data_IF_719828900681
#
_entry.id   IF_719828900681
#
_cell.length_a   1.000
_cell.length_b   1.000
_cell.length_c   1.000
_cell.angle_alpha   90.00
_cell.angle_beta   90.00
_cell.angle_gamma   90.00
#
_symmetry.space_group_name_H-M   'P 1'
#
loop_
_entity.id
_entity.type
_entity.pdbx_description
1 polymer ?
#
# COMPACT_ATOMS: atom_id res chain seq x y z
N UNK A 1 19.67 25.02 -65.35
CA UNK A 1 20.61 24.55 -64.82
C UNK A 1 20.92 25.39 -63.36
N UNK A 2 20.71 24.56 -62.34
CA UNK A 2 21.24 25.28 -61.00
C UNK A 2 22.50 25.47 -61.06
N UNK A 3 23.11 26.39 -61.15
CA UNK A 3 24.96 26.77 -60.64
C UNK A 3 25.57 26.05 -61.94
N UNK A 4 25.01 25.85 -63.11
CA UNK A 4 26.42 25.13 -63.87
C UNK A 4 26.33 23.65 -63.20
N UNK A 5 26.31 22.73 -62.36
CA UNK A 5 26.43 21.42 -61.52
C UNK A 5 25.63 20.61 -62.03
N UNK A 6 26.01 19.78 -62.12
CA UNK A 6 25.57 18.27 -62.51
C UNK A 6 25.46 17.66 -60.95
N UNK A 7 24.56 16.63 -60.75
CA UNK A 7 25.11 15.93 -59.55
C UNK A 7 24.73 14.56 -60.17
N UNK A 8 26.24 14.00 -59.75
CA UNK A 8 26.37 12.61 -59.67
C UNK A 8 25.75 11.65 -59.00
N UNK A 9 25.58 10.51 -59.41
CA UNK A 9 24.54 9.22 -59.08
C UNK A 9 25.72 8.35 -58.05
N UNK A 10 26.68 8.57 -57.75
CA UNK A 10 28.00 7.64 -57.44
C UNK A 10 28.11 8.05 -55.95
N UNK A 11 27.70 9.75 -55.65
CA UNK A 11 28.75 10.32 -54.44
C UNK A 11 28.37 11.44 -54.16
N UNK A 12 26.59 11.33 -54.78
CA UNK A 12 25.95 13.00 -54.34
C UNK A 12 26.95 14.22 -54.23
N UNK A 13 27.80 14.26 -55.47
CA UNK A 13 28.49 15.75 -54.96
C UNK A 13 27.99 16.63 -56.31
N UNK A 14 28.02 17.72 -56.06
CA UNK A 14 27.76 18.90 -57.39
C UNK A 14 28.90 18.98 -57.95
N UNK A 15 28.90 18.48 -59.17
CA UNK A 15 30.27 18.58 -60.36
C UNK A 15 30.21 19.76 -61.45
N UNK A 16 30.79 20.47 -61.11
CA UNK A 16 30.63 21.79 -62.68
C UNK A 16 30.55 21.39 -63.58
N UNK A 17 29.18 21.88 -64.47
CA UNK A 17 29.42 21.04 -65.82
C UNK A 17 28.59 22.21 -66.53
N UNK A 18 29.42 22.22 -68.11
CA UNK A 18 29.30 23.13 -68.72
C UNK A 18 27.31 22.91 -69.53
N UNK A 19 27.15 21.87 -68.94
CA UNK A 19 25.79 21.22 -69.51
C UNK A 19 24.62 22.11 -68.77
N UNK A 20 23.70 22.65 -69.22
CA UNK A 20 22.90 22.99 -68.36
C UNK A 20 21.91 21.96 -67.98
N UNK A 21 21.80 20.83 -67.71
CA UNK A 21 20.95 19.43 -68.08
C UNK A 21 21.28 18.74 -66.98
N UNK A 22 20.43 18.92 -65.95
CA UNK A 22 20.38 17.78 -64.78
C UNK A 22 19.66 16.22 -65.08
N UNK A 23 20.62 15.61 -65.66
CA UNK A 23 20.38 14.30 -66.04
C UNK A 23 19.37 13.29 -64.98
N UNK A 24 18.76 12.61 -65.81
CA UNK A 24 17.64 11.79 -65.36
C UNK A 24 17.68 10.54 -64.63
N UNK A 25 18.84 10.42 -63.78
CA UNK A 25 19.19 9.40 -62.94
C UNK A 25 18.45 9.46 -61.34
N UNK A 26 17.60 11.06 -61.25
CA UNK A 26 16.39 10.89 -60.44
C UNK A 26 15.50 11.18 -60.60
N UNK A 27 14.96 9.59 -59.91
CA UNK A 27 13.50 8.61 -60.38
C UNK A 27 12.52 9.31 -59.54
N UNK A 28 11.44 9.93 -60.35
CA UNK A 28 10.07 9.79 -60.31
C UNK A 28 9.62 10.90 -58.86
N UNK A 29 10.47 11.48 -58.33
CA UNK A 29 10.01 11.93 -56.56
C UNK A 29 10.75 13.19 -57.03
N UNK A 30 9.47 14.08 -55.85
CA UNK A 30 9.76 15.20 -55.54
C UNK A 30 11.58 15.99 -54.66
N UNK A 31 12.37 16.64 -55.16
CA UNK A 31 13.33 17.05 -54.75
C UNK A 31 13.55 18.55 -54.50
N UNK A 32 14.00 18.61 -53.18
CA UNK A 32 14.15 20.09 -52.73
C UNK A 32 15.74 20.29 -53.08
N UNK A 33 15.89 21.35 -53.87
CA UNK A 33 17.78 21.42 -53.96
C UNK A 33 17.53 23.06 -53.77
N UNK A 34 18.66 23.40 -52.50
CA UNK A 34 19.23 24.35 -51.72
C UNK A 34 20.36 24.68 -52.66
N UNK A 35 20.54 25.89 -53.24
CA UNK A 35 21.16 26.92 -53.80
C UNK A 35 21.78 27.62 -52.63
N UNK A 36 23.31 28.03 -52.38
CA UNK A 36 23.82 28.66 -51.00
C UNK A 36 23.42 30.20 -51.60
N UNK A 37 22.94 30.95 -52.86
CA UNK A 37 22.29 32.28 -52.22
C UNK A 37 21.03 32.44 -52.76
N UNK A 38 20.10 31.45 -53.02
CA UNK A 38 18.56 31.30 -53.19
C UNK A 38 18.20 30.41 -52.81
N UNK A 39 17.10 29.89 -51.95
CA UNK A 39 16.46 28.59 -51.56
C UNK A 39 15.10 28.64 -52.69
N UNK A 40 15.14 27.49 -53.09
CA UNK A 40 14.70 27.52 -54.25
C UNK A 40 13.64 26.08 -53.76
N UNK A 41 12.62 25.59 -54.61
CA UNK A 41 12.32 24.31 -55.14
C UNK A 41 12.07 24.01 -56.06
N UNK A 42 12.52 22.75 -56.60
CA UNK A 42 12.03 22.28 -57.99
C UNK A 42 11.25 21.07 -58.30
N UNK A 43 10.07 20.91 -58.87
CA UNK A 43 9.97 19.47 -59.33
C UNK A 43 10.53 18.81 -60.02
N UNK A 44 10.71 17.79 -60.24
CA UNK A 44 11.15 16.73 -61.46
C UNK A 44 9.86 16.10 -61.83
N UNK A 45 10.03 16.80 -63.54
CA UNK A 45 8.83 15.64 -64.51
C UNK A 45 9.67 14.58 -65.31
N UNK A 46 9.13 13.14 -64.54
CA UNK A 46 10.11 12.25 -65.15
C UNK A 46 10.02 11.69 -66.46
N UNK A 47 8.55 12.24 -66.74
CA UNK A 47 7.63 11.98 -67.92
C UNK A 47 9.05 13.18 -68.85
N UNK A 48 9.09 14.15 -68.81
CA UNK A 48 9.94 15.04 -69.64
C UNK A 48 11.30 15.05 -69.74
N UNK A 49 11.96 14.39 -67.74
CA UNK A 49 13.14 14.65 -67.81
C UNK A 49 13.66 16.33 -67.32
N UNK A 50 12.63 17.08 -67.03
CA UNK A 50 12.96 18.68 -67.00
C UNK A 50 12.82 18.69 -65.68
N UNK A 51 13.41 19.85 -64.90
CA UNK A 51 12.60 20.43 -63.61
C UNK A 51 12.06 21.62 -63.49
N UNK A 52 11.01 21.97 -63.35
CA UNK A 52 10.53 23.30 -63.18
C UNK A 52 10.02 24.08 -61.47
N UNK A 53 10.77 25.36 -61.64
CA UNK A 53 10.41 25.69 -60.35
C UNK A 53 8.91 25.87 -59.78
N UNK A 54 9.22 25.07 -58.44
CA UNK A 54 7.65 25.58 -57.82
C UNK A 54 7.70 24.85 -56.59
N UNK A 55 6.42 24.80 -55.86
CA UNK A 55 6.63 24.39 -54.35
C UNK A 55 5.69 22.90 -54.22
N UNK A 56 5.87 21.94 -53.58
CA UNK A 56 5.63 20.70 -53.16
C UNK A 56 4.11 20.70 -52.42
N UNK A 57 2.91 19.90 -52.63
CA UNK A 57 1.98 20.00 -52.12
C UNK A 57 2.35 19.53 -50.77
N UNK A 58 1.51 19.21 -49.80
CA UNK A 58 1.85 19.00 -48.30
C UNK A 58 0.84 17.93 -48.17
N UNK A 59 1.78 16.75 -47.52
CA UNK A 59 1.26 15.42 -47.36
C UNK A 59 1.24 14.81 -45.98
N UNK A 60 0.13 14.10 -45.67
CA UNK A 60 -0.01 13.47 -43.94
C UNK A 60 1.61 12.80 -43.92
N UNK A 61 2.52 12.55 -45.18
CA UNK A 61 3.72 11.42 -44.54
C UNK A 61 5.27 12.68 -43.98
N UNK A 62 4.82 13.73 -44.15
CA UNK A 62 5.77 14.94 -44.15
C UNK A 62 6.03 14.99 -42.62
N UNK A 63 4.54 14.80 -41.44
CA UNK A 63 4.63 15.02 -40.01
C UNK A 63 4.91 14.00 -39.78
N UNK A 64 5.58 14.22 -38.42
CA UNK A 64 5.18 13.12 -37.15
C UNK A 64 4.78 13.46 -36.44
N UNK A 65 4.03 12.13 -35.50
CA UNK A 65 2.77 12.63 -34.46
C UNK A 65 3.80 11.69 -33.76
N UNK A 66 3.85 12.48 -32.05
CA UNK A 66 4.65 12.06 -30.85
C UNK A 66 3.40 12.16 -29.73
N UNK A 67 3.77 11.28 -28.97
CA UNK A 67 2.33 10.98 -27.81
C UNK A 67 1.05 10.80 -28.33
N UNK A 68 0.98 9.64 -27.87
CA UNK A 68 -0.33 8.01 -28.17
C UNK A 68 -1.14 7.64 -26.86
N UNK A 69 -1.05 8.20 -26.00
CA UNK A 69 -1.44 7.83 -24.64
C UNK A 69 -1.49 8.66 -23.46
N UNK A 70 -2.24 9.36 -22.75
CA UNK A 70 -2.32 9.89 -21.62
C UNK A 70 -2.79 9.63 -20.40
N UNK A 71 -2.94 9.71 -19.03
CA UNK A 71 -3.37 9.45 -18.25
C UNK A 71 -4.37 10.54 -17.81
N UNK A 72 -5.94 10.56 -17.63
CA UNK A 72 -6.65 11.58 -17.54
C UNK A 72 -6.29 12.39 -16.09
N UNK A 73 -6.57 13.78 -15.90
CA UNK A 73 -6.21 14.52 -14.94
C UNK A 73 -6.62 15.62 -14.63
N UNK A 74 -7.98 15.75 -15.71
CA UNK A 74 -8.73 16.90 -15.42
C UNK A 74 -8.29 17.94 -16.53
N UNK A 75 -6.91 18.12 -16.95
CA UNK A 75 -6.29 18.88 -17.97
C UNK A 75 -6.42 18.52 -19.01
N UNK A 76 -6.02 19.62 -20.17
CA UNK A 76 -5.80 19.16 -21.55
C UNK A 76 -4.61 18.78 -22.23
N UNK A 77 -4.88 17.44 -22.73
CA UNK A 77 -3.45 16.57 -23.23
C UNK A 77 -3.71 16.75 -25.03
N UNK A 78 -2.53 17.08 -25.57
CA UNK A 78 -2.55 17.10 -26.65
C UNK A 78 -0.87 16.17 -27.31
N UNK A 79 -0.85 15.52 -28.60
CA UNK A 79 0.14 15.07 -29.04
C UNK A 79 0.82 16.25 -29.53
N UNK A 80 2.50 15.75 -29.61
CA UNK A 80 3.07 17.01 -29.83
C UNK A 80 2.74 16.34 -31.73
N UNK A 81 3.00 17.45 -32.58
CA UNK A 81 2.86 17.45 -34.09
C UNK A 81 3.75 18.45 -34.61
N UNK A 82 4.84 17.74 -35.06
CA UNK A 82 6.20 18.27 -35.53
C UNK A 82 6.28 17.72 -37.38
N UNK A 83 7.29 18.66 -37.85
CA UNK A 83 7.60 18.37 -39.34
C UNK A 83 8.56 16.79 -38.98
N UNK A 84 8.61 16.18 -39.67
CA UNK A 84 9.85 15.19 -39.77
C UNK A 84 11.41 16.52 -39.85
N UNK A 85 12.42 15.56 -38.91
CA UNK A 85 13.54 16.23 -39.09
C UNK A 85 14.31 16.68 -40.35
N UNK A 86 14.20 15.55 -41.28
CA UNK A 86 14.62 16.05 -42.71
C UNK A 86 13.64 16.84 -43.47
N UNK A 87 12.51 17.19 -43.35
CA UNK A 87 11.61 18.41 -43.68
C UNK A 87 11.95 19.67 -43.72
N UNK A 88 11.92 20.73 -44.18
CA UNK A 88 11.83 22.37 -44.05
C UNK A 88 11.31 23.16 -44.90
N UNK A 89 10.89 24.13 -45.11
CA UNK A 89 10.23 25.33 -45.55
C UNK A 89 8.56 25.11 -45.87
N UNK A 90 8.30 24.09 -44.50
CA UNK A 90 6.91 23.92 -44.65
C UNK A 90 6.01 24.67 -43.69
N UNK A 91 5.45 25.48 -44.22
CA UNK A 91 4.59 26.98 -42.98
C UNK A 91 4.06 26.25 -42.11
N UNK A 92 3.36 27.55 -41.08
CA UNK A 92 2.93 26.87 -39.94
C UNK A 92 1.03 25.80 -40.24
N UNK A 93 1.07 25.23 -39.24
CA UNK A 93 -0.38 24.82 -39.29
C UNK A 93 -0.71 24.87 -38.27
N UNK A 94 -2.19 24.54 -38.44
CA UNK A 94 -3.04 24.02 -37.06
C UNK A 94 -3.89 22.95 -37.36
N UNK A 95 -4.07 22.51 -35.90
CA UNK A 95 -4.20 21.22 -35.51
C UNK A 95 -5.29 20.83 -35.16
N UNK A 96 -6.47 20.22 -35.29
CA UNK A 96 -8.16 20.09 -35.06
C UNK A 96 -8.00 18.58 -34.11
N UNK A 97 -8.56 18.33 -33.27
CA UNK A 97 -9.02 16.73 -32.46
C UNK A 97 -10.53 16.71 -32.45
N UNK A 98 -10.51 15.37 -32.85
CA UNK A 98 -12.26 14.67 -32.71
C UNK A 98 -11.96 13.48 -32.18
N UNK A 99 -13.43 13.09 -31.31
CA UNK A 99 -13.53 11.87 -30.66
C UNK A 99 -14.05 10.93 -31.76
N UNK A 100 -12.88 9.66 -31.51
CA UNK A 100 -13.19 8.52 -32.79
C UNK A 100 -14.72 8.22 -32.81
N UNK A 101 -15.30 8.61 -31.87
CA UNK A 101 -17.31 8.66 -31.84
C UNK A 101 -17.73 9.55 -32.54
N UNK A 102 -17.30 10.72 -32.40
CA UNK A 102 -17.68 11.95 -32.68
C UNK A 102 -17.20 12.99 -33.92
N UNK A 103 -16.93 11.93 -35.42
CA UNK A 103 -16.12 12.99 -36.12
C UNK A 103 -16.56 14.12 -36.93
N UNK A 104 -17.63 14.66 -36.46
CA UNK A 104 -18.22 15.42 -36.70
C UNK A 104 -18.22 16.70 -35.98
N UNK A 105 -17.89 16.87 -34.65
CA UNK A 105 -17.84 17.94 -33.60
C UNK A 105 -16.43 18.41 -33.46
N UNK A 106 -16.00 19.08 -33.78
CA UNK A 106 -14.15 19.77 -33.22
C UNK A 106 -13.56 19.91 -31.57
N UNK A 107 -12.67 19.39 -31.24
CA UNK A 107 -12.63 19.81 -29.89
C UNK A 107 -11.49 20.33 -29.96
N UNK A 108 -11.34 21.75 -29.29
CA UNK A 108 -10.33 22.17 -29.14
C UNK A 108 -9.58 22.01 -28.16
N UNK A 109 -9.78 21.57 -26.89
CA UNK A 109 -8.94 20.84 -25.61
C UNK A 109 -9.57 19.64 -25.11
N UNK A 110 -9.08 18.92 -26.07
CA UNK A 110 -9.58 17.43 -24.71
C UNK A 110 -9.07 17.01 -24.18
N UNK A 111 -9.48 17.01 -22.99
CA UNK A 111 -9.07 16.33 -21.50
C UNK A 111 -10.26 15.38 -20.92
N UNK A 112 -11.25 14.79 -21.76
CA UNK A 112 -12.45 13.74 -21.04
C UNK A 112 -11.37 12.79 -21.85
N UNK A 113 -11.57 11.40 -20.96
CA UNK A 113 -11.41 10.03 -21.12
C UNK A 113 -11.68 9.37 -22.84
N UNK A 114 -11.11 9.29 -23.81
CA UNK A 114 -11.91 8.51 -24.90
C UNK A 114 -10.73 8.38 -25.51
N UNK A 115 -10.51 7.99 -26.61
CA UNK A 115 -10.46 8.22 -28.23
C UNK A 115 -10.27 9.31 -29.06
N UNK A 116 -9.15 9.97 -29.40
CA UNK A 116 -9.50 10.89 -30.51
C UNK A 116 -8.50 10.63 -31.44
N UNK A 117 -9.00 11.16 -32.66
CA UNK A 117 -8.32 11.48 -33.98
C UNK A 117 -7.74 12.70 -34.23
N UNK A 118 -6.72 12.83 -34.76
CA UNK A 118 -5.85 14.09 -34.92
C UNK A 118 -6.03 14.55 -36.17
N UNK A 119 -6.01 16.58 -37.12
CA UNK A 119 -6.16 15.85 -37.81
C UNK A 119 -5.54 17.55 -38.06
N UNK A 120 -4.39 17.77 -39.29
CA UNK A 120 -4.19 18.83 -40.23
C UNK A 120 -5.26 19.55 -40.57
N UNK A 121 -5.94 20.94 -40.42
CA UNK A 121 -6.97 21.53 -40.90
C UNK A 121 -6.51 22.43 -42.07
N UNK A 122 -5.13 22.93 -41.56
CA UNK A 122 -4.30 24.16 -42.42
C UNK A 122 -2.88 24.23 -42.40
N UNK A 123 -2.78 24.67 -44.02
CA UNK A 123 -0.94 24.44 -43.72
C UNK A 123 -0.77 25.66 -44.71
N UNK A 124 0.11 26.88 -43.70
CA UNK A 124 0.33 28.27 -44.51
C UNK A 124 1.29 28.18 -45.40
N UNK A 125 1.34 28.38 -46.44
CA UNK A 125 2.57 28.47 -47.44
C UNK A 125 3.64 29.19 -47.15
N UNK A 126 4.60 28.13 -46.95
CA UNK A 126 6.01 28.03 -47.01
C UNK A 126 6.77 27.92 -47.85
N UNK A 127 8.30 27.78 -47.46
CA UNK A 127 9.10 28.59 -48.66
C UNK A 127 9.43 27.10 -49.85
N UNK A 128 9.13 26.17 -49.29
CA UNK A 128 9.07 25.17 -50.21
C UNK A 128 7.85 23.96 -50.31
N UNK A 129 7.03 24.49 -49.33
CA UNK A 129 5.58 23.62 -49.94
C UNK A 129 4.03 24.98 -50.09
N UNK A 130 3.41 24.38 -50.74
CA UNK A 130 1.82 25.44 -51.24
C UNK A 130 1.26 25.22 -49.46
N UNK A 131 0.55 26.16 -49.56
CA UNK A 131 -0.55 26.74 -48.70
C UNK A 131 -1.28 25.45 -48.94
N UNK A 132 -1.83 24.52 -48.16
CA UNK A 132 -3.01 23.48 -47.67
C UNK A 132 -4.31 24.08 -47.18
N UNK A 133 -5.42 23.55 -47.79
CA UNK A 133 -6.50 24.00 -46.73
C UNK A 133 -7.56 23.03 -46.84
N UNK A 134 -7.75 22.43 -45.58
CA UNK A 134 -8.60 20.92 -45.73
C UNK A 134 -8.08 20.04 -44.39
N UNK A 135 -8.50 18.41 -44.64
CA UNK A 135 -8.21 17.62 -43.60
C UNK A 135 -7.64 16.67 -44.07
N UNK A 136 -6.01 17.26 -43.60
CA UNK A 136 -4.90 15.71 -43.75
C UNK A 136 -5.42 14.85 -42.31
N UNK A 137 -5.10 13.70 -42.64
CA UNK A 137 -5.18 12.84 -42.26
C UNK A 137 -4.54 11.34 -42.11
N UNK A 138 -3.77 10.57 -41.17
CA UNK A 138 -3.46 9.54 -40.98
C UNK A 138 -3.68 8.45 -39.96
N UNK A 139 -3.95 7.02 -40.53
CA UNK A 139 -4.52 6.26 -39.55
C UNK A 139 -3.70 5.97 -38.22
N UNK A 140 -2.49 6.37 -38.11
CA UNK A 140 -1.88 6.39 -36.97
C UNK A 140 -1.80 7.60 -36.18
N UNK A 141 -2.45 8.41 -36.47
CA UNK A 141 -3.00 9.93 -35.68
C UNK A 141 -4.50 9.52 -34.67
N UNK A 142 -4.01 8.94 -33.57
CA UNK A 142 -4.83 8.47 -32.72
C UNK A 142 -4.13 8.82 -31.49
N UNK A 143 -4.74 9.07 -30.03
CA UNK A 143 -4.08 9.30 -29.15
C UNK A 143 -5.32 9.05 -27.99
N UNK A 144 -4.95 8.20 -27.19
CA UNK A 144 -6.14 7.90 -25.95
C UNK A 144 -6.06 9.05 -24.40
N UNK A 145 -6.77 9.38 -23.91
CA UNK A 145 -6.76 9.81 -22.30
C UNK A 145 -7.41 8.53 -21.57
N UNK A 146 -6.74 8.18 -21.09
CA UNK A 146 -7.26 7.05 -20.36
C UNK A 146 -7.44 7.40 -18.67
N UNK A 147 -8.76 6.71 -18.51
CA UNK A 147 -8.83 6.41 -16.84
C UNK A 147 -7.82 5.70 -16.45
N UNK A 148 -7.24 6.29 -15.49
CA UNK A 148 -6.16 5.31 -14.31
C UNK A 148 -6.45 6.02 -12.84
N UNK A 149 -7.39 5.30 -12.41
CA UNK A 149 -7.60 6.19 -10.92
C UNK A 149 -6.71 5.84 -9.81
N UNK A 150 -6.46 7.18 -9.03
CA UNK A 150 -5.41 6.92 -8.14
C UNK A 150 -6.18 6.36 -6.82
N UNK A 151 -6.35 5.12 -6.42
CA UNK A 151 -6.87 4.07 -5.53
C UNK A 151 -5.33 3.89 -4.26
N UNK A 152 -5.74 4.18 -2.89
CA UNK A 152 -4.47 3.98 -1.98
C UNK A 152 -5.72 3.21 -0.90
N UNK A 153 -4.41 1.65 -0.49
CA UNK A 153 -5.08 1.10 0.65
C UNK A 153 -4.58 1.91 1.58
N UNK A 154 -5.41 1.31 2.96
CA UNK A 154 -4.96 1.88 4.50
C UNK A 154 -3.98 0.62 5.19
N UNK A 155 -3.05 1.11 5.89
CA UNK A 155 -1.90 0.59 5.76
C UNK A 155 -1.18 1.02 7.09
N UNK A 156 -1.54 0.57 8.43
CA UNK A 156 -0.75 0.68 9.68
C UNK A 156 -0.94 -0.34 10.75
N UNK A 157 -0.61 0.32 11.55
CA UNK A 157 -0.73 -0.31 12.64
C UNK A 157 -1.98 -0.07 13.68
N UNK A 158 -2.04 -1.40 14.68
CA UNK A 158 -3.47 -1.49 15.16
C UNK A 158 -3.66 -0.37 16.27
N UNK A 159 -4.77 0.65 15.74
CA UNK A 159 -5.04 1.61 17.11
C UNK A 159 -6.12 1.91 17.99
N UNK A 160 -7.15 1.02 17.39
CA UNK A 160 -8.84 0.45 18.32
C UNK A 160 -9.53 1.57 17.36
N UNK A 161 -8.85 2.21 16.16
CA UNK A 161 -10.59 2.98 15.51
C UNK A 161 -10.85 2.32 14.20
N UNK A 162 -11.75 2.93 13.65
CA UNK A 162 -12.16 2.23 12.35
C UNK A 162 -11.45 3.22 11.58
N UNK A 163 -11.01 2.51 10.29
CA UNK A 163 -9.97 3.03 9.10
C UNK A 163 -10.91 2.53 7.87
N UNK A 164 -10.81 3.25 6.77
CA UNK A 164 -11.58 3.07 5.31
C UNK A 164 -10.47 1.98 4.92
N UNK A 165 -10.99 1.20 4.52
CA UNK A 165 -10.45 -0.24 3.58
C UNK A 165 -9.17 0.79 2.28
N UNK A 166 -10.12 1.68 1.61
CA UNK A 166 -9.23 2.60 0.68
C UNK A 166 -9.63 3.68 0.56
N UNK A 167 -9.20 4.77 0.19
CA UNK A 167 -9.18 5.94 -0.42
C UNK A 167 -9.21 6.30 -1.87
N UNK A 168 -9.86 7.08 -2.69
CA UNK A 168 -10.04 7.35 -3.68
C UNK A 168 -9.88 9.08 -3.89
N UNK A 169 -8.66 9.19 -4.81
CA UNK A 169 -8.20 10.27 -5.17
C UNK A 169 -9.61 11.23 -6.46
N UNK A 170 -9.93 11.75 -5.95
CA UNK A 170 -11.21 12.24 -6.75
C UNK A 170 -10.83 13.15 -8.30
N UNK A 171 -9.43 13.91 -8.24
CA UNK A 171 -8.81 14.59 -9.24
C UNK A 171 -8.87 13.96 -10.29
N UNK A 172 -8.60 12.51 -9.97
CA UNK A 172 -8.36 11.25 -10.93
C UNK A 172 -9.63 10.56 -11.67
N UNK A 173 -10.56 11.23 -11.10
CA UNK A 173 -12.20 10.95 -11.89
C UNK A 173 -12.72 11.69 -12.68
N UNK A 174 -13.46 11.44 -13.60
CA UNK A 174 -14.09 12.39 -14.32
C UNK A 174 -15.24 12.83 -13.77
N UNK A 175 -15.70 13.87 -13.73
CA UNK A 175 -16.83 14.22 -12.67
C UNK A 175 -18.37 13.87 -13.34
N UNK A 176 -19.07 13.70 -12.47
CA UNK A 176 -20.00 12.63 -13.26
C UNK A 176 -20.25 11.60 -12.98
N UNK A 177 -19.02 10.70 -13.19
CA UNK A 177 -18.87 9.54 -12.97
C UNK A 177 -20.02 8.95 -11.96
N UNK A 178 -20.12 7.58 -12.18
CA UNK A 178 -20.95 6.61 -11.11
C UNK A 178 -20.03 5.44 -10.59
N UNK A 179 -19.17 5.91 -9.25
CA UNK A 179 -18.25 5.33 -8.70
C UNK A 179 -19.08 3.96 -8.04
N UNK A 180 -18.82 2.76 -7.64
CA UNK A 180 -19.33 1.70 -6.98
C UNK A 180 -18.13 0.69 -6.13
N UNK A 181 -18.84 -0.07 -5.17
CA UNK A 181 -17.79 -1.00 -4.38
C UNK A 181 -18.56 -2.24 -4.42
N UNK A 182 -17.67 -3.32 -4.38
CA UNK A 182 -18.29 -4.57 -4.28
C UNK A 182 -17.47 -5.23 -2.98
N UNK A 183 -17.78 -6.12 -1.95
CA UNK A 183 -17.41 -6.71 -0.94
C UNK A 183 -17.40 -8.34 -1.28
N UNK A 184 -17.91 -8.67 -1.99
CA UNK A 184 -18.50 -10.33 -2.86
C UNK A 184 -17.92 -10.60 -3.88
N UNK A 185 -16.77 -9.86 -4.26
CA UNK A 185 -15.85 -10.63 -5.67
C UNK A 185 -16.65 -9.88 -6.40
N UNK A 186 -17.17 -8.36 -6.59
CA UNK A 186 -17.96 -8.19 -8.17
C UNK A 186 -19.69 -8.35 -8.34
N UNK A 187 -20.12 -9.50 -7.40
CA UNK A 187 -21.04 -9.81 -7.23
C UNK A 187 -22.73 -9.14 -6.99
N UNK A 188 -22.06 -8.21 -6.29
CA UNK A 188 -23.19 -7.15 -5.67
C UNK A 188 -22.33 -5.88 -5.29
N UNK A 189 -23.19 -4.73 -6.37
CA UNK A 189 -22.27 -3.33 -6.28
C UNK A 189 -23.03 -2.47 -5.53
N UNK A 190 -22.36 -1.14 -4.77
CA UNK A 190 -23.24 -0.62 -4.02
C UNK A 190 -22.62 0.91 -4.29
N UNK A 191 -23.38 1.49 -5.04
CA UNK A 191 -22.99 3.33 -5.26
C UNK A 191 -22.12 3.84 -3.83
N UNK A 192 -21.26 4.08 -4.52
CA UNK A 192 -19.80 5.43 -3.69
C UNK A 192 -20.62 6.78 -3.77
N UNK A 193 -21.03 7.76 -2.81
CA UNK A 193 -22.06 8.39 -2.76
C UNK A 193 -20.88 9.99 -2.61
N UNK A 194 -20.15 9.09 -1.21
CA UNK A 194 -18.76 10.12 -0.82
C UNK A 194 -17.94 8.90 -0.41
N UNK A 195 -16.40 9.48 -0.14
CA UNK A 195 -15.55 8.68 0.78
C UNK A 195 -16.28 8.27 2.09
N UNK A 196 -16.89 9.02 2.36
CA UNK A 196 -17.73 8.51 3.78
C UNK A 196 -18.50 7.04 3.66
N UNK A 197 -18.71 6.42 2.60
CA UNK A 197 -19.71 5.14 2.49
C UNK A 197 -18.19 4.01 2.07
N UNK A 198 -17.27 4.39 2.33
CA UNK A 198 -16.59 3.42 2.00
C UNK A 198 -16.39 2.42 2.90
N UNK A 199 -16.20 0.94 2.99
CA UNK A 199 -16.08 -0.37 4.43
C UNK A 199 -15.10 0.11 5.28
N UNK A 200 -15.29 -0.03 6.26
CA UNK A 200 -14.23 0.34 7.35
C UNK A 200 -13.45 -0.75 8.06
N UNK A 201 -12.50 -1.24 8.38
CA UNK A 201 -12.26 -1.91 9.22
C UNK A 201 -11.25 -1.48 10.16
N UNK A 202 -11.59 -2.28 11.34
CA UNK A 202 -10.71 -1.69 13.01
C UNK A 202 -9.84 -2.72 13.48
N UNK A 203 -10.17 -4.03 13.02
CA UNK A 203 -9.24 -5.02 13.28
C UNK A 203 -8.24 -5.75 12.76
N UNK A 204 -7.14 -6.49 12.76
CA UNK A 204 -6.05 -7.36 12.09
C UNK A 204 -7.32 -8.33 10.99
N UNK A 205 -8.21 -8.92 11.68
CA UNK A 205 -8.58 -9.86 11.42
C UNK A 205 -9.74 -9.33 10.38
N UNK A 206 -10.24 -8.30 10.60
CA UNK A 206 -11.37 -7.41 9.57
C UNK A 206 -10.54 -6.84 8.18
N UNK A 207 -9.64 -6.55 8.54
CA UNK A 207 -8.81 -5.86 7.21
C UNK A 207 -8.64 -7.70 6.47
N UNK A 208 -7.89 -8.81 7.09
CA UNK A 208 -7.62 -9.91 6.45
C UNK A 208 -8.77 -10.85 5.64
N UNK A 209 -9.93 -10.39 6.23
CA UNK A 209 -11.59 -10.71 5.53
C UNK A 209 -12.05 -9.76 4.42
N UNK A 210 -11.83 -8.27 4.52
CA UNK A 210 -12.14 -7.48 3.55
C UNK A 210 -11.65 -6.91 2.49
N UNK A 211 -12.33 -7.66 1.49
CA UNK A 211 -12.14 -7.11 -0.18
C UNK A 211 -12.90 -6.40 -0.20
N UNK A 212 -11.91 -5.42 -1.16
CA UNK A 212 -12.79 -4.53 -2.02
C UNK A 212 -12.92 -4.14 -3.74
N UNK A 213 -13.48 -4.34 -4.51
CA UNK A 213 -13.37 -3.98 -6.02
C UNK A 213 -14.16 -2.84 -5.95
N UNK A 214 -13.47 -1.97 -6.72
CA UNK A 214 -14.14 -0.27 -7.75
C UNK A 214 -14.84 -1.23 -8.45
N UNK A 215 -15.92 -0.10 -9.40
CA UNK A 215 -16.47 -0.01 -10.66
C UNK A 215 -16.39 1.30 -10.99
N UNK A 216 -16.10 1.90 -11.91
CA UNK A 216 -16.26 3.42 -12.51
C UNK A 216 -16.67 3.52 -13.78
N UNK A 217 -18.30 3.52 -13.93
CA UNK A 217 -18.78 4.02 -14.98
C UNK A 217 -19.15 5.68 -15.12
N UNK A 218 -19.77 5.55 -16.30
CA UNK A 218 -20.89 6.99 -17.06
C UNK A 218 -19.61 8.08 -16.99
N UNK A 219 -17.85 7.25 -17.07
CA UNK A 219 -17.06 8.63 -17.21
C UNK A 219 -16.97 9.39 -18.56
N UNK A 220 -17.41 8.75 -19.75
CA UNK A 220 -17.52 9.34 -20.90
C UNK A 220 -18.69 9.46 -20.79
N UNK A 221 -19.05 11.09 -21.46
CA UNK A 221 -20.54 11.31 -21.96
C UNK A 221 -21.51 10.96 -23.14
N UNK A 222 -20.61 10.33 -24.04
CA UNK A 222 -21.11 9.48 -25.08
C UNK A 222 -21.08 8.44 -25.30
N UNK A 223 -20.66 7.49 -24.04
CA UNK A 223 -20.87 6.01 -24.16
C UNK A 223 -21.51 5.77 -22.61
N UNK A 224 -23.09 4.78 -22.57
CA UNK A 224 -23.25 4.01 -21.71
C UNK A 224 -22.66 2.96 -21.13
N UNK A 225 -21.48 2.42 -22.28
CA UNK A 225 -21.26 1.10 -21.94
C UNK A 225 -19.62 1.31 -21.16
N UNK A 226 -18.93 2.09 -21.28
CA UNK A 226 -17.96 2.39 -20.39
C UNK A 226 -17.40 2.23 -19.00
N UNK A 227 -17.03 1.11 -18.73
CA UNK A 227 -16.71 0.47 -17.34
C UNK A 227 -15.59 0.57 -17.22
N UNK A 228 -15.06 1.15 -15.88
CA UNK A 228 -13.60 0.73 -15.67
C UNK A 228 -13.88 -0.25 -14.06
N UNK A 229 -13.40 -1.12 -14.04
CA UNK A 229 -13.09 -1.96 -12.80
C UNK A 229 -11.88 -2.45 -12.35
N UNK A 230 -11.81 -2.26 -11.07
CA UNK A 230 -10.00 -2.25 -10.43
C UNK A 230 -9.71 -3.82 -10.38
N UNK A 231 -8.28 -4.09 -9.30
CA UNK A 231 -8.18 -5.46 -9.21
C UNK A 231 -9.02 -5.42 -7.68
N UNK A 232 -8.67 -6.47 -6.95
CA UNK A 232 -8.78 -6.26 -5.68
C UNK A 232 -8.11 -5.33 -4.57
N UNK A 233 -8.32 -5.07 -3.96
CA UNK A 233 -7.87 -3.98 -3.09
C UNK A 233 -7.83 -4.74 -1.22
N UNK A 234 -7.27 -4.08 -0.42
CA UNK A 234 -7.02 -4.78 0.82
C UNK A 234 -6.66 -3.96 1.25
N UNK A 235 -7.10 -3.28 3.11
CA UNK A 235 -6.31 -2.86 4.00
C UNK A 235 -5.14 -3.96 4.42
N UNK A 236 -4.28 -3.17 5.35
CA UNK A 236 -3.43 -4.06 5.90
C UNK A 236 -3.77 -3.37 6.92
N UNK A 237 -3.77 -4.24 8.26
CA UNK A 237 -3.47 -3.89 9.63
C UNK A 237 -2.94 -4.39 10.40
N UNK A 238 -1.50 -4.05 10.81
CA UNK A 238 -0.72 -5.07 11.53
C UNK A 238 -0.86 -4.70 13.20
N UNK A 239 -0.34 -5.95 13.71
CA UNK A 239 -0.89 -5.86 14.98
C UNK A 239 0.05 -5.03 15.92
N UNK A 240 -0.53 -4.14 16.97
CA UNK A 240 0.45 -3.18 17.82
C UNK A 240 1.53 -4.47 18.51
N UNK A 241 2.66 -3.77 18.98
CA UNK A 241 3.61 -4.46 19.73
C UNK A 241 2.95 -5.17 20.73
N UNK A 242 2.05 -3.99 21.63
CA UNK A 242 1.69 -4.44 23.22
C UNK A 242 0.40 -4.64 23.68
N UNK A 243 -0.13 -5.43 24.17
CA UNK A 243 -1.82 -5.00 24.61
C UNK A 243 -1.62 -3.46 25.80
N UNK A 244 -2.73 -3.29 25.78
CA UNK A 244 -3.03 -1.67 27.02
C UNK A 244 -3.02 -2.51 28.34
N UNK A 245 -2.01 -1.93 29.06
CA UNK A 245 -1.49 -2.20 30.37
C UNK A 245 -0.73 -3.55 30.30
N UNK A 246 -0.08 -4.00 29.62
CA UNK A 246 1.39 -4.59 29.16
C UNK A 246 1.76 -4.84 30.68
N UNK A 247 2.08 -6.02 30.92
CA UNK A 247 2.72 -5.87 32.35
C UNK A 247 4.05 -5.34 32.20
N UNK A 248 3.89 -4.51 33.63
CA UNK A 248 5.82 -3.88 33.66
C UNK A 248 6.07 -4.30 34.66
N UNK A 249 5.38 -5.61 35.38
CA UNK A 249 6.76 -5.82 36.93
C UNK A 249 6.48 -7.56 36.26
N UNK A 250 7.40 -7.92 36.54
CA UNK A 250 7.50 -9.55 36.16
C UNK A 250 7.48 -10.86 37.32
N UNK A 251 7.64 -9.70 38.56
CA UNK A 251 7.45 -10.64 40.22
C UNK A 251 6.17 -10.04 40.85
N UNK A 252 5.62 -11.73 41.35
CA UNK A 252 4.30 -11.32 42.03
C UNK A 252 4.87 -12.17 43.51
N UNK A 253 4.59 -11.45 44.06
CA UNK A 253 4.75 -12.06 46.13
C UNK A 253 3.43 -12.71 46.22
N UNK A 254 3.57 -13.82 46.81
CA UNK A 254 2.46 -14.41 47.49
C UNK A 254 2.50 -14.93 49.33
N UNK A 255 1.31 -14.93 50.20
CA UNK A 255 1.92 -15.51 51.19
C UNK A 255 1.76 -17.29 51.24
N UNK A 256 2.53 -17.55 52.32
CA UNK A 256 2.54 -19.11 52.27
C UNK A 256 0.75 -19.69 51.99
N UNK A 257 -0.49 -18.93 52.79
CA UNK A 257 -1.24 -19.33 52.26
C UNK A 257 -2.16 -19.76 50.80
N UNK A 258 -1.26 -19.34 50.07
CA UNK A 258 -1.94 -19.20 48.76
C UNK A 258 -0.75 -20.59 47.86
N UNK A 259 -1.70 -21.41 47.52
CA UNK A 259 -1.28 -22.94 47.33
C UNK A 259 -1.53 -22.81 45.98
N UNK A 260 -2.59 -22.41 45.26
CA UNK A 260 -2.38 -22.54 43.90
C UNK A 260 -2.34 -21.14 42.49
N UNK A 261 -2.12 -21.34 41.58
CA UNK A 261 -1.69 -19.79 41.03
C UNK A 261 -3.37 -19.27 41.06
N UNK A 262 -4.22 -19.91 40.36
CA UNK A 262 -5.86 -19.45 40.69
C UNK A 262 -5.98 -19.00 41.72
N UNK A 263 -5.26 -19.11 42.89
CA UNK A 263 -5.70 -18.08 44.16
C UNK A 263 -4.95 -16.82 44.34
N UNK A 264 -3.89 -16.83 43.55
CA UNK A 264 -3.39 -15.60 43.78
C UNK A 264 -4.45 -14.52 43.61
N UNK A 265 -4.58 -13.41 44.05
CA UNK A 265 -5.09 -12.13 44.26
C UNK A 265 -5.56 -11.54 42.63
N UNK A 266 -6.67 -11.61 42.07
CA UNK A 266 -6.89 -10.88 40.58
C UNK A 266 -6.30 -9.36 40.60
N UNK A 267 -6.47 -9.03 41.82
CA UNK A 267 -6.04 -7.84 41.27
C UNK A 267 -4.61 -7.43 41.23
N UNK A 268 -3.67 -8.31 41.34
CA UNK A 268 -2.12 -8.74 40.82
C UNK A 268 -2.09 -8.48 38.98
N UNK A 269 -2.61 -8.90 38.67
CA UNK A 269 -2.70 -9.00 37.27
C UNK A 269 -3.52 -7.54 36.66
N UNK A 270 -2.71 -6.73 35.79
CA UNK A 270 -3.46 -6.21 35.31
C UNK A 270 -4.81 -6.46 34.58
N UNK A 271 -5.51 -5.06 34.21
CA UNK A 271 -6.81 -5.44 34.10
C UNK A 271 -6.96 -6.00 32.59
N UNK A 272 -8.17 -6.66 32.12
CA UNK A 272 -8.25 -7.52 31.58
C UNK A 272 -6.72 -8.84 31.04
N UNK A 273 -6.41 -9.13 32.23
CA UNK A 273 -5.52 -9.99 31.80
C UNK A 273 -5.74 -11.27 33.15
N UNK A 274 -5.62 -12.51 33.03
CA UNK A 274 -5.95 -13.59 33.90
C UNK A 274 -4.76 -14.87 33.66
N UNK A 275 -4.92 -16.03 34.80
CA UNK A 275 -3.96 -16.89 34.13
C UNK A 275 -4.52 -17.64 33.55
N UNK A 276 -3.41 -17.74 32.41
CA UNK A 276 -3.42 -18.91 31.70
C UNK A 276 -4.09 -20.32 32.39
N UNK A 277 -5.29 -21.17 31.95
CA UNK A 277 -6.12 -22.75 31.82
C UNK A 277 -4.83 -23.51 32.65
N UNK A 278 -4.39 -23.58 31.97
CA UNK A 278 -3.38 -24.83 31.95
C UNK A 278 -1.94 -24.50 32.93
N UNK A 279 -1.79 -23.22 33.86
CA UNK A 279 -1.28 -22.46 34.69
C UNK A 279 -2.19 -22.43 35.91
N UNK A 280 -3.32 -22.17 35.81
CA UNK A 280 -4.33 -21.90 37.09
C UNK A 280 -4.16 -22.80 37.76
N UNK A 281 -4.34 -24.16 38.01
CA UNK A 281 -4.18 -24.85 38.75
C UNK A 281 -2.70 -25.42 39.38
N UNK A 282 -1.88 -25.24 38.94
CA UNK A 282 -0.65 -25.47 39.31
C UNK A 282 -0.45 -25.08 40.90
N UNK A 283 0.17 -25.77 41.43
CA UNK A 283 0.73 -25.87 42.99
C UNK A 283 1.96 -24.84 43.08
N UNK A 284 1.54 -24.00 44.05
CA UNK A 284 3.18 -23.21 43.98
C UNK A 284 4.12 -23.99 45.24
N UNK A 285 5.06 -24.02 44.82
CA UNK A 285 6.52 -24.43 45.76
C UNK A 285 6.45 -22.92 46.87
N UNK A 286 7.12 -23.52 47.67
CA UNK A 286 7.77 -22.64 48.69
C UNK A 286 9.28 -21.68 48.18
N UNK A 287 9.21 -20.17 47.40
CA UNK A 287 10.25 -19.99 46.81
C UNK A 287 9.81 -19.79 44.98
N UNK A 288 10.37 -19.68 43.92
CA UNK A 288 9.96 -19.25 42.89
C UNK A 288 9.08 -20.22 42.19
N UNK A 289 8.49 -19.83 41.73
CA UNK A 289 7.32 -20.22 40.76
C UNK A 289 7.04 -19.87 39.53
N UNK A 290 6.49 -20.33 38.39
CA UNK A 290 6.42 -19.88 37.06
C UNK A 290 4.72 -19.91 36.58
N UNK A 291 4.19 -18.80 36.46
CA UNK A 291 2.74 -18.79 35.95
C UNK A 291 2.87 -18.02 34.50
N UNK A 292 2.08 -18.25 33.38
CA UNK A 292 1.55 -17.17 32.28
C UNK A 292 0.57 -16.80 32.40
N UNK A 293 0.33 -15.30 32.31
CA UNK A 293 -0.85 -14.92 32.12
C UNK A 293 -1.11 -14.48 30.33
N UNK A 294 -2.37 -14.35 30.55
CA UNK A 294 -3.06 -14.11 29.04
C UNK A 294 -3.98 -13.02 28.76
N UNK A 295 -3.68 -12.40 27.77
CA UNK A 295 -4.45 -10.97 27.81
C UNK A 295 -5.88 -11.62 27.39
N UNK A 296 -7.28 -11.04 27.78
CA UNK A 296 -8.70 -11.46 27.43
C UNK A 296 -9.17 -10.23 26.92
N UNK A 297 -8.76 -9.05 26.61
CA UNK A 297 -9.44 -7.95 26.14
C UNK A 297 -10.28 -8.13 24.66
N UNK A 298 -11.40 -7.47 24.68
CA UNK A 298 -12.59 -7.68 23.61
C UNK A 298 -11.77 -7.51 22.18
N UNK A 299 -10.45 -6.88 21.84
CA UNK A 299 -9.40 -5.93 21.32
C UNK A 299 -8.36 -7.25 20.96
N UNK A 300 -8.42 -8.72 21.59
CA UNK A 300 -7.29 -9.83 21.59
C UNK A 300 -7.33 -9.75 20.51
N UNK A 301 -5.96 -10.36 20.18
CA UNK A 301 -5.75 -11.01 18.74
C UNK A 301 -5.08 -9.44 17.68
N UNK A 302 -5.11 -8.51 17.89
CA UNK A 302 -4.27 -7.44 17.25
C UNK A 302 -3.52 -6.75 18.14
N UNK A 303 -2.68 -7.56 19.00
CA UNK A 303 -1.09 -7.76 19.13
C UNK A 303 -0.02 -8.39 19.16
N UNK A 304 0.92 -8.45 19.02
CA UNK A 304 1.95 -9.32 19.04
C UNK A 304 2.15 -10.19 20.14
N UNK A 305 2.41 -9.31 21.53
CA UNK A 305 2.43 -9.55 22.87
C UNK A 305 0.94 -9.55 23.55
N UNK A 306 0.49 -10.78 23.68
CA UNK A 306 -0.72 -11.31 24.55
C UNK A 306 -0.64 -12.22 25.84
N UNK A 307 0.87 -12.31 25.74
CA UNK A 307 1.29 -13.46 27.19
C UNK A 307 2.41 -12.58 27.81
N UNK A 308 2.28 -13.10 28.83
CA UNK A 308 3.10 -12.75 30.12
C UNK A 308 3.47 -13.80 31.10
N UNK A 309 4.81 -13.93 31.12
CA UNK A 309 4.97 -14.97 32.11
C UNK A 309 5.97 -14.15 33.13
N UNK A 310 5.06 -14.60 34.43
CA UNK A 310 5.45 -14.09 36.04
C UNK A 310 6.04 -15.31 36.58
N UNK A 311 7.09 -14.96 37.49
CA UNK A 311 7.96 -14.96 38.50
C UNK A 311 7.04 -14.96 39.68
N UNK A 312 6.25 -16.23 40.29
CA UNK A 312 5.81 -16.08 41.61
C UNK A 312 6.84 -16.65 43.10
N UNK A 313 6.84 -16.10 43.69
CA UNK A 313 7.52 -16.39 44.95
C UNK A 313 6.24 -16.19 45.84
N UNK A 314 6.27 -17.99 46.49
CA UNK A 314 5.36 -18.25 47.36
C UNK A 314 6.46 -17.84 48.81
N UNK A 315 5.83 -17.06 49.38
CA UNK A 315 7.17 -16.84 50.88
C UNK A 315 6.73 -18.42 51.95
N UNK A 316 8.23 -18.59 52.49
CA UNK A 316 7.84 -19.54 54.00
C UNK A 316 6.76 -19.23 54.72
N UNK A 317 6.02 -20.09 55.69
CA UNK A 317 5.64 -19.88 56.74
C UNK A 317 5.67 -19.32 57.72
N UNK A 318 5.28 -17.88 57.84
CA UNK A 318 5.74 -17.43 58.99
C UNK A 318 5.36 -17.88 60.75
N UNK A 319 4.73 -19.17 60.81
CA UNK A 319 4.84 -19.62 62.24
C UNK A 319 4.09 -18.99 63.19
N UNK A 320 2.75 -18.08 62.32
CA UNK A 320 2.22 -17.71 63.33
C UNK A 320 1.08 -18.41 64.42
N UNK A 321 0.38 -19.13 63.57
CA UNK A 321 -0.11 -19.98 64.17
C UNK A 321 0.26 -21.16 65.15
N UNK A 322 0.30 -21.25 66.27
CA UNK A 322 1.39 -21.85 66.65
C UNK A 322 0.81 -22.37 68.20
N UNK A 323 0.93 -24.17 68.28
CA UNK A 323 0.38 -24.67 69.86
C UNK A 323 1.47 -25.39 69.82
N UNK A 324 1.52 -25.54 71.47
CA UNK A 324 2.42 -26.54 72.14
C UNK A 324 1.79 -27.75 72.14
N UNK A 325 2.32 -29.18 71.91
CA UNK A 325 1.63 -29.99 72.19
C UNK A 325 3.08 -30.90 72.89
N UNK A 326 2.66 -32.72 73.41
CA UNK A 326 3.64 -33.83 73.81
C UNK A 326 3.84 -32.94 75.36
N UNK A 327 3.86 -32.18 75.30
CA UNK A 327 4.67 -31.58 77.41
C UNK A 327 4.10 -33.07 78.01
N UNK A 328 5.09 -32.87 79.43
CA UNK A 328 4.57 -34.22 79.90
C UNK A 328 5.23 -33.35 81.26
N UNK A 329 4.82 -33.18 81.99
CA UNK A 329 5.54 -33.04 83.74
C UNK A 329 6.81 -34.20 84.36
N UNK A 330 7.40 -33.84 84.39
CA UNK A 330 8.57 -34.46 85.25
C UNK A 330 8.09 -35.17 86.41
N UNK A 331 8.29 -36.33 86.98
CA UNK A 331 8.04 -37.42 88.05
C UNK A 331 8.92 -37.24 88.76
N UNK A 332 8.47 -37.49 90.12
CA UNK A 332 10.17 -37.89 90.92
C UNK A 332 10.92 -39.30 90.43
N UNK A 333 10.36 -40.04 89.61
CA UNK A 333 11.31 -41.23 89.08
C UNK A 333 11.25 -41.36 87.50
N UNK A 334 10.21 -40.25 87.02
CA UNK A 334 10.23 -40.17 85.41
C UNK A 334 10.79 -39.09 84.76
N UNK A 335 11.40 -38.88 83.85
CA UNK A 335 11.61 -37.39 83.23
C UNK A 335 10.33 -37.11 82.62
N UNK A 336 10.26 -35.94 82.39
CA UNK A 336 9.08 -34.94 81.59
C UNK A 336 9.92 -34.96 80.59
N UNK A 337 9.08 -34.32 79.83
CA UNK A 337 9.12 -33.46 78.28
C UNK A 337 8.39 -32.30 78.58
N UNK A 338 9.77 -31.06 77.68
CA UNK A 338 9.05 -29.45 77.91
C UNK A 338 7.89 -29.42 76.68
N UNK A 339 7.88 -30.19 75.72
CA UNK A 339 6.86 -30.08 74.89
C UNK A 339 6.96 -29.74 73.22
N UNK A 340 6.16 -30.08 72.76
CA UNK A 340 6.75 -29.59 71.17
C UNK A 340 5.70 -28.26 70.40
N UNK A 341 6.45 -27.43 70.06
CA UNK A 341 5.93 -26.19 68.99
C UNK A 341 5.34 -26.92 67.92
N UNK A 342 4.27 -26.84 67.40
CA UNK A 342 3.71 -27.37 66.33
C UNK A 342 3.09 -25.45 65.59
N UNK A 343 2.91 -25.86 64.57
CA UNK A 343 2.66 -24.69 63.77
C UNK A 343 1.44 -25.49 63.09
N UNK A 344 0.01 -24.46 63.24
CA UNK A 344 -0.98 -24.92 62.21
C UNK A 344 -1.32 -24.76 61.02
N UNK A 345 -0.67 -23.83 60.69
CA UNK A 345 -0.36 -23.25 58.68
C UNK A 345 -0.05 -24.30 58.17
N UNK A 346 1.40 -24.55 58.57
CA UNK A 346 2.22 -25.41 57.88
C UNK A 346 2.39 -27.18 58.24
N UNK A 347 1.41 -27.14 59.46
CA UNK A 347 1.50 -28.69 60.16
C UNK A 347 2.79 -29.41 60.25
N UNK A 348 3.98 -28.32 60.66
CA UNK A 348 4.62 -29.06 60.67
C UNK A 348 5.33 -28.46 62.14
N UNK A 349 6.14 -29.72 62.76
CA UNK A 349 6.97 -29.48 63.99
C UNK A 349 7.61 -28.04 64.14
N UNK A 350 7.77 -27.41 64.83
CA UNK A 350 9.07 -26.15 64.22
C UNK A 350 9.79 -25.72 65.79
N UNK A 351 9.90 -26.39 66.83
CA UNK A 351 10.57 -26.83 68.09
C UNK A 351 10.20 -28.11 68.42
N UNK A 352 11.31 -29.10 68.41
CA UNK A 352 11.71 -29.71 69.26
C UNK A 352 11.68 -29.74 71.06
N UNK A 353 10.65 -30.22 71.70
CA UNK A 353 11.09 -29.97 73.13
C UNK A 353 12.03 -30.65 73.63
N UNK A 354 12.80 -30.30 74.72
CA UNK A 354 13.84 -31.39 75.52
C UNK A 354 13.54 -32.20 76.68
N UNK A 355 13.95 -33.18 77.08
CA UNK A 355 13.75 -33.89 77.99
C UNK A 355 14.10 -32.86 79.76
N UNK A 356 12.82 -32.86 80.23
CA UNK A 356 12.92 -32.35 81.69
C UNK A 356 13.39 -33.78 83.07
N UNK A 357 14.87 -32.96 83.29
CA UNK A 357 14.88 -34.09 84.06
C UNK A 357 13.99 -34.78 85.50
N UNK A 358 14.07 -35.63 86.16
CA UNK A 358 13.14 -36.36 86.99
C UNK A 358 13.74 -35.36 88.59
N UNK A 359 12.42 -35.12 89.05
CA UNK A 359 13.21 -34.46 90.54
C UNK A 359 13.61 -35.59 91.12
N UNK A 360 13.81 -36.91 91.37
CA UNK A 360 14.12 -37.31 92.25
C UNK A 360 13.72 -37.58 93.65
N UNK A 361 14.27 -37.84 94.06
CA UNK A 361 13.51 -38.62 95.95
C UNK A 361 14.53 -37.96 96.62
N UNK A 362 13.95 -36.54 97.40
CA UNK A 362 14.80 -35.33 98.26
C UNK A 362 14.82 -36.96 99.16
N UNK A 363 15.61 -37.17 99.78
CA UNK A 363 15.50 -38.50 101.06
C UNK A 363 16.07 -37.59 102.49
N UNK A 364 15.24 -37.16 103.32
CA UNK A 364 15.91 -36.96 104.35
C UNK A 364 16.27 -37.35 105.25
N UNK A 365 17.77 -37.54 105.50
CA UNK A 365 18.74 -38.35 106.22
C UNK A 365 17.84 -38.74 107.67
N UNK A 366 16.99 -39.71 107.59
CA UNK A 366 16.54 -40.73 107.91
C UNK A 366 16.36 -40.13 109.09
N UNK A 367 15.61 -39.71 109.80
CA UNK A 367 14.75 -39.71 110.98
C UNK A 367 14.13 -40.49 111.46
N UNK A 368 14.39 -41.41 111.97
CA UNK A 368 12.58 -42.62 112.56
C UNK A 368 12.17 -41.85 113.68
#
# INVERSE_FOLDING_TARGET
AIDNKVWEPSNHKAVESTNTNLYAWLTGEDHLITVEKETKSYIFNSNSGTFSEGKRDVTSDIFEFNGSEFTYDGNTHSPNITTKNNIKGVGNFTVKYFKEDNLQAEINEPKDVGTYIVKITAVEEGDFYNAYSGYLTNDNWKFAINLTPTITTYKDEYDGNPHPVISIEESTIPPNSIIEYSVDNGQTWYILNSNDNIPTVSTVREAENTKIFIRISNFNSNSNDDTWTSQEYQAIIKRATSTPNFPSIDTISVPWSCKKVKDIDPNSLPQNWNWQANDANNDLQVGNNSATAIYNGSDKGNYEKETFTYTIIRKECEHKNTVGCYYSSPSCTSNGYSGDTYCNDCERTIYYGSTISAYGHDYDNGVI
#
